data_IF_139934479509
#
_entry.id   IF_139934479509
#
_cell.length_a   1.000
_cell.length_b   1.000
_cell.length_c   1.000
_cell.angle_alpha   90.00
_cell.angle_beta   90.00
_cell.angle_gamma   90.00
#
_symmetry.space_group_name_H-M   'P 1'
#
loop_
_entity.id
_entity.type
_entity.pdbx_description
1 polymer ?
#
# COMPACT_ATOMS: atom_id res chain seq x y z
N UNK A 1 -3.58 20.70 -1.72
CA UNK A 1 -3.24 21.33 -0.61
C UNK A 1 -2.23 20.81 0.24
N UNK A 2 -0.96 20.77 -0.44
CA UNK A 2 0.56 20.48 0.33
C UNK A 2 0.86 21.62 1.09
N UNK A 3 0.90 21.77 2.64
CA UNK A 3 1.62 22.57 3.63
C UNK A 3 2.97 22.52 3.15
N UNK A 4 3.52 24.11 3.30
CA UNK A 4 5.27 24.11 3.37
C UNK A 4 5.08 25.61 4.75
N UNK A 5 6.19 25.25 5.31
CA UNK A 5 6.92 26.29 5.70
C UNK A 5 8.19 27.13 5.39
N UNK A 6 8.04 28.34 5.43
CA UNK A 6 9.46 28.61 4.77
C UNK A 6 10.02 29.82 5.76
N UNK A 7 11.49 29.44 6.16
CA UNK A 7 11.89 30.04 7.05
C UNK A 7 13.37 31.00 7.13
N UNK A 8 13.58 32.10 6.99
CA UNK A 8 14.53 33.00 6.68
C UNK A 8 15.80 31.84 8.01
N UNK A 9 16.66 31.65 6.90
CA UNK A 9 17.98 31.25 7.71
C UNK A 9 18.78 32.44 8.81
N UNK A 10 19.09 33.64 8.74
CA UNK A 10 19.36 34.42 9.28
C UNK A 10 18.78 35.87 9.54
N UNK A 11 17.64 35.38 9.09
CA UNK A 11 16.23 36.94 9.22
C UNK A 11 15.36 36.08 10.40
N UNK A 12 14.36 37.11 10.51
CA UNK A 12 12.85 36.79 11.43
C UNK A 12 12.10 36.35 10.74
N UNK A 13 12.31 36.27 9.20
CA UNK A 13 10.86 35.78 8.45
C UNK A 13 10.44 34.82 8.65
N UNK A 14 9.40 34.45 8.91
CA UNK A 14 8.69 32.86 8.52
C UNK A 14 7.18 33.44 7.91
N UNK A 15 6.32 32.47 7.23
CA UNK A 15 5.42 31.63 6.94
C UNK A 15 5.35 30.11 6.56
N UNK A 16 3.81 30.29 5.80
CA UNK A 16 3.85 29.39 5.41
C UNK A 16 2.48 29.21 4.16
N UNK A 17 2.57 28.49 3.14
CA UNK A 17 1.70 28.27 2.23
C UNK A 17 1.25 27.17 1.95
N UNK A 18 -0.29 27.19 1.43
CA UNK A 18 -0.38 25.81 0.86
C UNK A 18 -0.75 25.96 -0.55
N UNK A 19 -0.44 25.36 -1.39
CA UNK A 19 -0.21 25.01 -2.61
C UNK A 19 -1.75 24.61 -3.14
N UNK A 20 -2.21 25.40 -4.33
CA UNK A 20 -3.17 24.93 -4.97
C UNK A 20 -3.60 24.05 -5.68
N UNK A 21 -4.90 23.65 -6.49
CA UNK A 21 -5.08 22.61 -7.28
C UNK A 21 -4.30 22.22 -8.35
N UNK A 22 -3.41 23.60 -8.87
CA UNK A 22 -2.55 23.43 -9.55
C UNK A 22 -1.45 23.01 -9.26
N UNK A 23 -0.81 22.43 -7.98
CA UNK A 23 0.04 21.76 -7.06
C UNK A 23 0.88 22.92 -7.03
N UNK A 24 1.07 24.26 -7.41
CA UNK A 24 1.40 25.45 -7.04
C UNK A 24 1.27 26.27 -6.07
N UNK A 25 2.20 27.11 -5.24
CA UNK A 25 2.11 28.34 -4.22
C UNK A 25 3.00 29.61 -4.72
N UNK A 26 2.92 30.71 -4.29
CA UNK A 26 3.75 31.89 -5.06
C UNK A 26 2.98 32.58 -3.51
N UNK A 27 4.87 32.79 -3.59
CA UNK A 27 4.48 34.01 -2.73
C UNK A 27 5.63 35.49 -3.21
N UNK A 28 5.03 36.73 -2.64
CA UNK A 28 5.26 37.47 -3.23
C UNK A 28 5.79 38.17 -2.04
N UNK A 29 6.39 39.68 -2.30
CA UNK A 29 7.58 40.61 -1.38
C UNK A 29 7.60 40.31 0.01
N UNK A 30 8.67 38.77 -0.67
CA UNK A 30 9.51 38.31 0.89
C UNK A 30 10.78 38.89 0.80
N UNK A 31 11.74 39.05 1.57
CA UNK A 31 12.66 40.00 2.16
C UNK A 31 13.81 39.07 1.15
N UNK A 32 14.87 39.57 0.27
CA UNK A 32 15.97 39.25 0.07
C UNK A 32 16.69 38.32 1.32
N UNK A 33 17.11 37.06 0.80
CA UNK A 33 17.59 36.35 1.39
C UNK A 33 17.50 34.70 1.25
N UNK A 34 18.73 34.26 2.27
CA UNK A 34 18.56 32.78 2.14
C UNK A 34 17.06 31.90 3.45
N UNK A 35 16.64 30.81 2.79
CA UNK A 35 15.75 30.48 3.13
C UNK A 35 15.58 29.00 3.08
N UNK A 36 14.68 28.07 4.33
CA UNK A 36 14.66 26.83 4.18
C UNK A 36 13.30 26.65 4.43
N UNK A 37 12.64 26.09 2.75
CA UNK A 37 11.31 25.44 2.79
C UNK A 37 11.70 24.26 2.84
N UNK A 38 10.50 24.16 4.14
CA UNK A 38 9.68 22.86 4.32
C UNK A 38 8.55 22.62 4.01
N UNK A 39 8.34 20.68 3.87
CA UNK A 39 6.91 20.48 3.82
C UNK A 39 6.58 19.95 5.08
N UNK A 40 5.27 20.06 5.35
CA UNK A 40 5.14 20.34 6.39
C UNK A 40 3.77 18.90 6.35
N UNK A 41 3.30 19.08 5.67
CA UNK A 41 2.24 17.99 5.16
C UNK A 41 1.69 17.52 4.03
N UNK A 42 1.28 16.71 3.43
CA UNK A 42 0.74 16.19 2.08
C UNK A 42 -0.75 15.84 2.24
N UNK A 43 -1.50 15.91 1.12
CA UNK A 43 -2.82 15.24 1.23
C UNK A 43 -2.85 13.36 1.04
N UNK A 44 -3.42 13.10 1.43
CA UNK A 44 -3.74 11.47 1.25
C UNK A 44 -3.66 11.59 -0.12
N UNK A 45 -3.16 10.52 -1.36
CA UNK A 45 -2.50 9.20 -0.87
C UNK A 45 -1.07 9.15 -0.59
N UNK A 46 -0.76 10.73 -0.66
CA UNK A 46 0.81 10.94 -0.68
C UNK A 46 1.41 10.82 0.71
N UNK A 47 2.71 10.40 0.73
CA UNK A 47 3.81 10.68 1.50
C UNK A 47 4.74 11.63 1.52
N UNK A 48 5.33 12.29 2.72
CA UNK A 48 6.28 13.38 2.17
C UNK A 48 7.89 12.66 2.29
N UNK A 49 8.22 12.84 1.20
CA UNK A 49 9.53 12.03 0.87
C UNK A 49 10.79 12.86 0.91
N UNK A 50 10.85 14.50 0.53
CA UNK A 50 11.47 15.19 0.54
C UNK A 50 11.07 16.41 1.69
N UNK A 51 11.79 16.79 2.72
CA UNK A 51 10.73 17.49 3.88
C UNK A 51 11.88 18.51 4.24
N UNK A 52 12.87 19.14 3.10
CA UNK A 52 13.49 20.69 3.14
C UNK A 52 14.32 20.46 2.05
N UNK A 53 14.20 21.82 1.70
CA UNK A 53 14.94 22.95 0.60
C UNK A 53 15.37 23.97 1.05
N UNK A 54 16.68 24.53 0.64
CA UNK A 54 17.42 25.71 0.83
C UNK A 54 17.49 26.84 -0.49
N UNK A 55 16.63 27.58 -0.27
CA UNK A 55 16.65 28.63 -1.61
C UNK A 55 17.10 29.88 -1.22
N UNK A 56 17.83 30.60 -2.60
CA UNK A 56 18.34 32.25 -2.10
C UNK A 56 17.62 32.81 -3.16
N UNK A 57 16.51 34.01 -2.29
CA UNK A 57 15.82 34.86 -2.88
C UNK A 57 16.61 36.43 -3.08
N UNK A 58 16.67 36.73 -4.02
CA UNK A 58 17.62 37.68 -4.84
C UNK A 58 16.21 39.03 -5.39
N UNK A 59 17.03 39.62 -5.12
CA UNK A 59 15.80 41.16 -5.36
C UNK A 59 15.40 41.30 -7.07
N UNK A 60 14.21 41.51 -6.79
CA UNK A 60 13.98 41.23 -8.67
C UNK A 60 13.79 40.03 -9.37
N UNK A 61 14.25 38.84 -8.74
CA UNK A 61 14.23 37.48 -9.49
C UNK A 61 13.05 36.62 -8.44
N UNK A 62 12.56 35.57 -9.24
CA UNK A 62 11.75 34.67 -8.74
C UNK A 62 12.87 33.63 -8.68
N UNK A 63 12.75 32.77 -7.57
CA UNK A 63 13.04 31.74 -7.72
C UNK A 63 12.42 30.41 -7.03
N UNK A 64 12.54 29.13 -7.63
CA UNK A 64 12.07 28.07 -7.66
C UNK A 64 12.37 26.88 -6.69
N UNK A 65 11.24 26.22 -6.18
CA UNK A 65 11.15 25.04 -5.33
C UNK A 65 10.92 23.62 -6.03
N UNK A 66 10.90 22.66 -5.65
CA UNK A 66 10.27 21.57 -6.67
C UNK A 66 10.69 20.59 -5.68
N UNK A 67 9.18 20.50 -5.16
CA UNK A 67 9.25 18.86 -4.22
C UNK A 67 8.17 17.59 -4.86
N UNK A 68 8.66 16.75 -4.15
CA UNK A 68 8.00 15.68 -5.44
C UNK A 68 7.98 14.55 -4.29
N UNK A 69 6.46 14.08 -4.34
CA UNK A 69 6.42 13.11 -3.05
C UNK A 69 5.24 11.66 -3.86
N UNK A 70 4.91 10.74 -3.48
CA UNK A 70 5.33 9.36 -3.93
C UNK A 70 3.64 8.69 -3.44
N UNK A 71 2.87 8.43 -4.11
CA UNK A 71 1.44 7.80 -3.40
C UNK A 71 1.96 6.62 -1.82
N UNK A 72 1.15 6.19 -1.14
CA UNK A 72 1.38 4.96 -0.50
C UNK A 72 1.11 4.17 -1.25
N UNK A 73 2.09 2.66 -1.02
CA UNK A 73 1.99 1.67 -1.75
C UNK A 73 0.98 0.66 -1.33
N UNK A 74 0.66 -0.06 -2.52
CA UNK A 74 -0.22 -1.02 -2.54
C UNK A 74 -0.11 -2.61 -2.14
N UNK A 75 -1.00 -3.45 -1.84
CA UNK A 75 -0.35 -4.61 -1.66
C UNK A 75 -1.29 -5.61 -2.50
N UNK A 76 -1.07 -6.38 -3.25
CA UNK A 76 -2.18 -7.56 -3.93
C UNK A 76 -1.29 -8.79 -3.22
N UNK A 77 -2.18 -9.85 -2.81
CA UNK A 77 -2.28 -10.59 -2.11
C UNK A 77 -2.87 -12.17 -3.51
N UNK A 78 -2.26 -12.78 -4.23
CA UNK A 78 -3.18 -13.89 -5.18
C UNK A 78 -3.04 -15.38 -4.15
N UNK A 79 -4.07 -15.69 -4.27
CA UNK A 79 -4.34 -17.21 -3.99
C UNK A 79 -5.22 -18.30 -4.98
N UNK A 80 -4.02 -19.00 -4.80
CA UNK A 80 -4.23 -20.15 -6.00
C UNK A 80 -4.25 -21.66 -5.49
N UNK A 81 -4.83 -22.43 -6.50
CA UNK A 81 -4.93 -23.99 -6.19
C UNK A 81 -3.57 -24.20 -6.82
N UNK A 82 -2.64 -25.22 -6.04
CA UNK A 82 -1.21 -25.67 -6.27
C UNK A 82 -1.72 -27.01 -7.56
N UNK A 83 -2.27 -27.21 -7.31
CA UNK A 83 -3.05 -28.43 -8.16
C UNK A 83 -2.94 -27.90 -9.82
N UNK A 84 -3.27 -27.26 -10.32
CA UNK A 84 -4.43 -26.20 -11.24
C UNK A 84 -4.30 -24.92 -11.68
N UNK A 85 -3.99 -24.49 -10.73
CA UNK A 85 -3.63 -22.86 -10.28
C UNK A 85 -4.58 -22.02 -10.50
N UNK A 86 -6.06 -22.39 -9.93
CA UNK A 86 -7.15 -21.84 -9.99
C UNK A 86 -7.47 -21.27 -8.94
N UNK A 87 -7.61 -20.08 -8.75
CA UNK A 87 -8.32 -19.07 -7.72
C UNK A 87 -8.85 -20.20 -6.71
N UNK A 88 -8.98 -19.25 -5.26
CA UNK A 88 -9.08 -19.72 -4.60
C UNK A 88 -10.05 -18.63 -3.55
N UNK A 89 -11.05 -18.60 -3.37
CA UNK A 89 -11.80 -17.91 -2.86
C UNK A 89 -12.09 -17.51 -1.59
N UNK A 90 -12.36 -16.86 -0.50
CA UNK A 90 -13.01 -16.92 0.83
C UNK A 90 -11.57 -17.52 2.00
N UNK A 91 -10.24 -17.03 1.31
CA UNK A 91 -9.57 -17.41 2.34
C UNK A 91 -9.04 -15.97 3.22
N UNK A 92 -8.48 -16.39 4.62
CA UNK A 92 -8.69 -14.59 5.34
C UNK A 92 -6.91 -15.11 5.21
N UNK A 93 -6.53 -13.62 5.65
CA UNK A 93 -4.92 -12.94 5.71
C UNK A 93 -4.93 -12.04 6.83
N UNK A 94 -4.17 -12.36 7.74
CA UNK A 94 -4.08 -11.18 8.50
C UNK A 94 -2.66 -10.81 7.53
N UNK A 95 -2.42 -9.15 7.62
CA UNK A 95 -1.40 -8.57 7.05
C UNK A 95 -0.68 -7.71 8.53
N UNK A 96 0.51 -8.01 8.48
CA UNK A 96 0.63 -7.17 9.72
C UNK A 96 2.29 -6.27 9.28
N UNK A 97 2.63 -5.35 9.97
CA UNK A 97 3.51 -4.71 9.97
C UNK A 97 4.58 -4.74 10.80
N UNK A 98 5.78 -5.53 10.49
CA UNK A 98 6.96 -6.17 11.13
C UNK A 98 7.27 -5.80 12.62
N UNK A 99 7.55 -4.06 12.47
CA UNK A 99 7.47 -3.30 13.58
C UNK A 99 6.19 -3.04 14.50
N UNK A 100 4.81 -3.78 14.16
CA UNK A 100 3.85 -3.40 14.92
C UNK A 100 3.17 -2.08 15.15
N UNK A 101 2.87 -0.93 13.69
CA UNK A 101 2.56 -0.15 13.95
C UNK A 101 1.38 -0.52 12.83
N UNK A 102 1.17 -1.31 12.47
CA UNK A 102 -0.21 -1.17 11.54
C UNK A 102 -0.27 -3.01 11.38
N UNK A 103 -1.69 -3.03 11.57
CA UNK A 103 -2.56 -4.44 11.59
C UNK A 103 -3.60 -4.36 10.59
N UNK A 104 -4.09 -5.65 9.58
CA UNK A 104 -4.95 -5.45 9.28
C UNK A 104 -5.98 -7.23 8.84
N UNK A 105 -6.62 -7.43 8.59
CA UNK A 105 -7.37 -8.83 7.77
C UNK A 105 -8.37 -8.41 6.56
N UNK A 106 -7.86 -9.17 5.61
CA UNK A 106 -8.51 -9.41 4.53
C UNK A 106 -9.04 -10.56 3.37
N UNK A 107 -9.58 -10.80 3.70
CA UNK A 107 -10.25 -12.16 2.43
C UNK A 107 -10.75 -12.33 1.11
N UNK A 108 -9.60 -13.23 0.52
CA UNK A 108 -9.78 -13.35 -1.04
C UNK A 108 -11.18 -13.33 -1.49
N UNK A 109 -11.26 -12.69 -2.42
CA UNK A 109 -12.51 -12.76 -3.40
C UNK A 109 -12.56 -13.81 -4.32
N UNK A 110 -13.24 -14.09 -5.82
CA UNK A 110 -13.82 -14.99 -6.29
C UNK A 110 -13.00 -14.91 -7.36
N UNK A 111 -12.00 -13.92 -7.70
CA UNK A 111 -10.62 -14.00 -8.43
C UNK A 111 -9.30 -15.02 -7.29
N UNK A 112 -9.68 -15.33 -5.85
CA UNK A 112 -8.58 -15.85 -5.30
C UNK A 112 -7.54 -14.31 -5.11
N UNK A 113 -8.48 -13.21 -4.67
CA UNK A 113 -7.27 -11.82 -4.82
C UNK A 113 -8.17 -11.10 -3.11
N UNK A 114 -6.40 -10.67 -2.61
CA UNK A 114 -6.78 -9.29 -2.20
C UNK A 114 -6.22 -8.43 -2.43
N UNK A 115 -6.66 -6.89 -2.50
CA UNK A 115 -5.99 -5.87 -2.60
C UNK A 115 -6.05 -4.80 -1.52
N UNK A 116 -4.99 -4.21 -1.04
CA UNK A 116 -4.76 -3.04 -0.72
C UNK A 116 -4.19 -2.12 -1.19
N UNK A 117 -5.15 -0.91 -1.02
CA UNK A 117 -4.64 0.29 -1.35
C UNK A 117 -3.81 1.15 -0.40
N UNK A 118 -2.97 2.39 -0.07
CA UNK A 118 -2.52 2.98 0.66
C UNK A 118 -2.26 2.44 1.75
N UNK A 119 -1.45 1.64 2.03
CA UNK A 119 -1.26 1.17 3.07
C UNK A 119 0.09 2.20 3.60
N UNK A 120 0.58 1.79 5.09
CA UNK A 120 1.95 2.80 5.64
C UNK A 120 2.76 1.57 4.51
N UNK A 121 4.24 2.57 3.93
CA UNK A 121 5.45 1.95 3.80
C UNK A 121 5.92 0.97 5.06
N UNK A 122 7.04 -0.07 4.70
CA UNK A 122 7.42 -0.78 5.31
C UNK A 122 7.96 -1.96 5.49
N UNK A 123 8.19 -3.16 5.62
CA UNK A 123 7.96 -4.57 5.72
C UNK A 123 6.97 -5.14 6.50
N UNK A 124 6.39 -6.04 6.02
CA UNK A 124 4.94 -6.90 6.16
C UNK A 124 5.30 -8.44 6.09
N UNK A 125 4.44 -8.68 7.67
CA UNK A 125 4.32 -10.28 7.12
C UNK A 125 2.78 -10.98 6.69
N UNK A 126 2.70 -11.55 5.86
CA UNK A 126 1.10 -11.84 5.63
C UNK A 126 1.14 -13.15 5.49
N UNK A 127 0.05 -13.35 6.72
CA UNK A 127 -0.06 -15.14 7.26
C UNK A 127 -1.67 -15.36 7.13
N UNK A 128 -1.91 -16.76 6.64
CA UNK A 128 -2.81 -17.23 6.41
C UNK A 128 -3.66 -17.57 7.38
N UNK A 129 -4.79 -16.99 8.38
CA UNK A 129 -5.59 -17.84 9.05
C UNK A 129 -6.83 -18.32 9.35
N UNK A 130 -7.19 -18.25 8.06
CA UNK A 130 -8.49 -19.29 7.82
C UNK A 130 -8.76 -19.14 6.01
N UNK A 131 -9.36 -20.14 6.31
CA UNK A 131 -9.61 -20.99 4.74
C UNK A 131 -11.22 -21.85 4.91
N UNK A 132 -11.96 -21.84 3.58
CA UNK A 132 -12.35 -22.59 3.29
C UNK A 132 -12.68 -23.88 4.06
N UNK A 133 -14.01 -25.03 4.33
CA UNK A 133 -13.35 -25.80 4.82
C UNK A 133 -12.75 -27.45 3.67
N UNK A 134 -12.81 -26.92 2.38
CA UNK A 134 -12.63 -27.81 1.66
C UNK A 134 -11.25 -27.74 1.12
N UNK A 135 -10.78 -26.56 1.60
CA UNK A 135 -8.64 -26.16 1.67
C UNK A 135 -8.15 -26.24 2.80
N UNK A 136 -7.22 -26.59 2.23
CA UNK A 136 -5.88 -26.98 3.56
C UNK A 136 -5.13 -26.01 3.90
N UNK A 137 -5.29 -25.25 5.24
CA UNK A 137 -4.75 -24.83 5.80
C UNK A 137 -3.19 -24.37 5.51
N UNK A 138 -2.46 -23.48 5.11
CA UNK A 138 -0.99 -23.10 5.15
C UNK A 138 -0.15 -21.67 5.69
N UNK A 139 -0.31 -22.02 7.07
CA UNK A 139 -0.03 -20.97 7.66
C UNK A 139 1.18 -20.11 7.72
N UNK A 140 1.96 -20.75 7.07
CA UNK A 140 3.40 -20.11 6.87
C UNK A 140 3.46 -18.94 6.03
N UNK A 141 3.81 -17.79 6.98
CA UNK A 141 3.71 -16.58 6.75
C UNK A 141 4.93 -16.33 5.22
N UNK A 142 4.23 -15.03 4.41
CA UNK A 142 5.51 -14.66 3.60
C UNK A 142 5.48 -13.28 3.97
N UNK A 143 7.17 -12.47 3.61
CA UNK A 143 7.86 -11.26 4.02
C UNK A 143 7.85 -10.63 2.95
N UNK A 144 6.93 -9.02 2.94
CA UNK A 144 6.87 -8.29 1.85
C UNK A 144 7.27 -7.22 2.12
N UNK A 145 8.03 -6.24 1.56
CA UNK A 145 8.63 -4.77 1.62
C UNK A 145 7.80 -4.34 0.89
N UNK A 146 6.73 -2.89 1.18
CA UNK A 146 6.25 -2.11 0.49
C UNK A 146 7.11 -0.82 0.68
N UNK A 147 7.02 -0.30 -0.85
CA UNK A 147 7.80 1.05 -0.87
C UNK A 147 6.53 1.74 -1.62
N UNK A 148 7.11 3.23 -1.21
CA UNK A 148 6.08 4.33 -1.72
C UNK A 148 6.01 4.28 -3.66
N UNK A 149 4.87 4.88 -3.86
CA UNK A 149 4.56 4.64 -5.24
C UNK A 149 4.08 3.05 -6.05
N UNK A 150 4.50 2.22 -5.13
CA UNK A 150 4.59 1.02 -6.13
C UNK A 150 3.43 -0.35 -5.34
N UNK A 151 2.87 -0.81 -5.88
CA UNK A 151 2.04 -2.21 -5.72
C UNK A 151 3.14 -3.31 -5.95
N UNK A 152 3.32 -4.04 -4.35
CA UNK A 152 3.71 -5.42 -4.32
C UNK A 152 2.93 -6.26 -4.33
N UNK A 153 3.26 -7.69 -4.91
CA UNK A 153 2.45 -9.05 -5.08
C UNK A 153 3.12 -10.07 -4.44
N UNK A 154 2.24 -11.01 -3.79
CA UNK A 154 2.76 -11.77 -2.57
C UNK A 154 1.79 -12.92 -3.23
N UNK A 155 2.14 -14.66 -3.78
CA UNK A 155 1.40 -15.51 -4.31
C UNK A 155 1.08 -16.50 -3.08
N UNK A 156 0.05 -16.60 -3.08
CA UNK A 156 -0.13 -17.88 -1.77
C UNK A 156 -0.39 -19.32 -2.46
N UNK A 157 -0.14 -20.90 -2.19
CA UNK A 157 -1.21 -21.75 -3.01
C UNK A 157 -1.57 -22.65 -1.85
N UNK A 158 -2.63 -23.36 -1.95
CA UNK A 158 -2.93 -24.17 -1.13
C UNK A 158 -3.27 -25.93 -1.58
N UNK A 159 -3.40 -26.49 -1.52
CA UNK A 159 -4.34 -27.80 -1.67
C UNK A 159 -5.84 -27.69 -1.20
N UNK A 160 -6.41 -28.23 -2.06
CA UNK A 160 -7.76 -28.72 -1.45
C UNK A 160 -7.52 -30.22 -1.40
N UNK A 161 -9.09 -30.31 0.27
CA UNK A 161 -9.26 -31.18 0.15
C UNK A 161 -9.75 -32.75 -0.78
N UNK A 162 -9.16 -33.85 -0.63
CA UNK A 162 -9.78 -34.85 -1.47
C UNK A 162 -11.01 -35.38 -1.03
N UNK A 163 -12.04 -35.58 -2.07
CA UNK A 163 -13.10 -35.93 -1.80
C UNK A 163 -13.42 -37.31 -2.23
N UNK A 164 -14.15 -38.30 -1.72
CA UNK A 164 -14.86 -39.65 -2.27
C UNK A 164 -16.35 -39.17 -2.04
N UNK A 165 -16.47 -40.20 -3.38
CA UNK A 165 -17.88 -40.79 -4.31
C UNK A 165 -17.83 -42.39 -3.97
N UNK A 166 -19.06 -42.66 -3.31
CA UNK A 166 -19.33 -44.21 -3.45
C UNK A 166 -20.54 -44.16 -3.95
N UNK A 167 -20.75 -45.28 -5.12
CA UNK A 167 -21.83 -45.07 -5.92
C UNK A 167 -22.22 -46.65 -5.85
N UNK A 168 -23.30 -47.44 -5.15
CA UNK A 168 -23.85 -48.24 -5.54
C UNK A 168 -24.82 -48.53 -6.69
N UNK A 169 -24.21 -49.46 -7.38
CA UNK A 169 -25.32 -50.03 -8.26
C UNK A 169 -25.85 -51.10 -8.69
N UNK A 170 -27.11 -51.92 -9.60
CA UNK A 170 -27.77 -53.06 -9.74
C UNK A 170 -26.56 -54.01 -10.49
N UNK A 171 -25.89 -54.75 -10.23
CA UNK A 171 -25.53 -55.77 -10.93
C UNK A 171 -25.77 -56.35 -12.37
N UNK A 172 -26.82 -56.04 -12.60
CA UNK A 172 -27.59 -56.65 -13.48
C UNK A 172 -27.76 -55.32 -14.82
N UNK A 173 -28.64 -54.20 -13.76
CA UNK A 173 -28.94 -53.28 -15.08
C UNK A 173 -28.38 -51.88 -14.97
N UNK A 174 -27.16 -52.08 -13.92
CA UNK A 174 -26.46 -50.73 -13.54
C UNK A 174 -27.05 -49.55 -12.90
N UNK A 175 -28.14 -49.59 -12.82
CA UNK A 175 -28.88 -48.31 -12.07
C UNK A 175 -28.47 -48.53 -10.56
N UNK A 176 -28.32 -47.25 -10.02
CA UNK A 176 -28.79 -46.88 -8.51
C UNK A 176 -29.43 -47.62 -7.87
N UNK A 177 -28.63 -48.43 -6.88
CA UNK A 177 -29.74 -49.13 -5.58
C UNK A 177 -29.76 -48.18 -4.57
#
# INVERSE_FOLDING_TARGET
>A
GTVFSIKSVTGSYSTSVTTGTDGSATLSAIPAGVYVVREESVPEPYIVTNTEQTVALRPGKTSEVTFVDYEKPGLEIIKKNIANGEPIEGVTYRIEQIDGSFSTSATTDNHGRIFLASIPVGSYKVTEINVPSHVILSPIPQEVALKAGETSTVTFFNAIKPSLEIRKLDSVTGDPV
#
